data_IF_551825728505
#
_entry.id   IF_551825728505
#
_cell.length_a   1.000
_cell.length_b   1.000
_cell.length_c   1.000
_cell.angle_alpha   90.00
_cell.angle_beta   90.00
_cell.angle_gamma   90.00
#
_symmetry.space_group_name_H-M   'P 1'
#
loop_
_entity.id
_entity.type
_entity.pdbx_description
1 polymer ?
#
# COMPACT_ATOMS: atom_id res chain seq x y z
N UNK A 1 -58.08 -5.79 -22.23
CA UNK A 1 -58.46 -4.97 -21.32
C UNK A 1 -58.41 -5.50 -19.82
N UNK A 2 -58.22 -5.40 -18.77
CA UNK A 2 -58.39 -5.81 -17.14
C UNK A 2 -56.83 -6.15 -17.71
N UNK A 3 -55.75 -5.24 -17.11
CA UNK A 3 -55.63 -4.39 -15.71
C UNK A 3 -54.77 -5.42 -14.53
N UNK A 4 -53.35 -4.98 -15.00
CA UNK A 4 -52.61 -4.60 -13.54
C UNK A 4 -53.10 -4.60 -12.08
N UNK A 5 -52.37 -5.43 -11.09
CA UNK A 5 -52.37 -5.56 -10.17
C UNK A 5 -51.23 -6.41 -9.75
N UNK A 6 -49.78 -5.66 -10.12
CA UNK A 6 -48.65 -5.39 -9.11
C UNK A 6 -48.09 -4.50 -8.97
N UNK A 7 -48.85 -3.35 -7.70
CA UNK A 7 -48.65 -2.64 -7.10
C UNK A 7 -47.61 -2.75 -6.16
N UNK A 8 -46.12 -2.37 -6.22
CA UNK A 8 -45.37 -1.94 -5.11
C UNK A 8 -45.35 -2.43 -3.99
N UNK A 9 -44.77 -3.77 -3.96
CA UNK A 9 -44.05 -4.27 -2.51
C UNK A 9 -43.11 -3.68 -2.04
N UNK A 10 -43.20 -2.26 -1.72
CA UNK A 10 -42.24 -1.13 -1.11
C UNK A 10 -41.39 -2.36 -0.09
N UNK A 11 -40.06 -3.05 -0.23
CA UNK A 11 -38.83 -3.74 0.38
C UNK A 11 -38.91 -2.55 1.35
N UNK A 12 -39.37 -2.52 2.50
CA UNK A 12 -38.33 -2.25 3.58
C UNK A 12 -37.32 -2.31 3.67
N UNK A 13 -36.54 -1.41 3.85
CA UNK A 13 -35.13 -1.66 3.90
C UNK A 13 -34.57 -2.35 5.00
N UNK A 14 -34.25 -3.83 4.72
CA UNK A 14 -33.93 -4.84 5.93
C UNK A 14 -33.05 -4.41 7.17
N UNK A 15 -32.11 -3.22 6.92
CA UNK A 15 -31.60 -1.90 7.91
C UNK A 15 -32.96 -1.73 9.27
N UNK A 16 -34.19 -1.31 8.42
CA UNK A 16 -34.97 -0.99 9.51
C UNK A 16 -35.66 -2.47 10.09
N UNK A 17 -35.46 -3.38 9.76
CA UNK A 17 -35.87 -4.47 10.15
C UNK A 17 -35.31 -4.94 11.40
N UNK A 18 -33.85 -4.87 11.40
CA UNK A 18 -33.07 -5.07 12.25
C UNK A 18 -32.86 -4.28 13.52
N UNK A 19 -33.13 -2.87 13.07
CA UNK A 19 -32.79 -1.41 13.70
C UNK A 19 -33.99 -1.88 14.80
N UNK A 20 -35.41 -1.87 13.98
CA UNK A 20 -36.55 -2.33 14.96
C UNK A 20 -36.76 -3.80 15.82
N UNK A 21 -36.03 -5.06 15.14
CA UNK A 21 -35.94 -5.94 15.82
C UNK A 21 -35.21 -5.75 17.45
N UNK A 22 -34.15 -5.07 17.20
CA UNK A 22 -33.07 -4.62 18.60
C UNK A 22 -33.47 -3.80 19.59
N UNK A 23 -34.69 -3.05 19.31
CA UNK A 23 -34.88 -2.16 19.87
C UNK A 23 -36.19 -2.93 20.60
N UNK A 24 -37.06 -3.90 20.23
CA UNK A 24 -38.49 -4.54 20.33
C UNK A 24 -37.33 -5.57 21.55
N UNK A 25 -36.74 -6.04 21.16
CA UNK A 25 -35.83 -7.35 22.14
C UNK A 25 -34.97 -6.15 23.30
N UNK A 26 -34.36 -5.53 23.10
CA UNK A 26 -34.25 -4.46 24.31
C UNK A 26 -35.25 -4.37 25.55
N UNK A 27 -36.60 -3.49 24.83
CA UNK A 27 -37.50 -3.60 25.70
C UNK A 27 -38.57 -5.01 26.17
N UNK A 28 -38.29 -5.68 25.97
CA UNK A 28 -38.80 -7.64 26.15
C UNK A 28 -37.62 -7.77 27.38
N UNK A 29 -36.41 -7.09 27.19
CA UNK A 29 -35.52 -7.45 27.92
C UNK A 29 -35.78 -6.86 29.38
N UNK A 30 -36.35 -5.43 28.98
CA UNK A 30 -36.17 -4.55 30.34
C UNK A 30 -37.91 -4.92 30.63
N UNK A 31 -38.90 -4.98 30.45
CA UNK A 31 -39.64 -5.36 30.86
C UNK A 31 -39.80 -6.90 31.81
N UNK A 32 -39.05 -7.80 30.87
CA UNK A 32 -38.95 -9.13 31.74
C UNK A 32 -38.00 -9.20 32.88
N UNK A 33 -36.83 -7.87 33.21
CA UNK A 33 -36.12 -7.45 34.33
C UNK A 33 -36.93 -6.61 35.47
N UNK A 34 -38.14 -6.14 34.76
CA UNK A 34 -38.78 -5.35 36.26
C UNK A 34 -39.75 -6.21 36.53
N UNK A 35 -40.32 -7.26 35.65
CA UNK A 35 -41.10 -8.24 36.28
C UNK A 35 -40.16 -9.44 37.13
N UNK A 36 -38.92 -9.56 36.85
CA UNK A 36 -37.88 -10.17 37.90
C UNK A 36 -37.62 -9.56 39.36
N UNK A 37 -38.20 -8.45 39.36
CA UNK A 37 -37.67 -7.36 40.67
C UNK A 37 -36.76 -7.07 40.50
N UNK A 38 -35.56 -6.98 39.69
CA UNK A 38 -34.87 -5.62 39.42
C UNK A 38 -35.48 -4.23 39.79
N UNK A 39 -34.38 -3.83 40.30
CA UNK A 39 -34.44 -2.17 40.76
C UNK A 39 -34.29 -1.56 39.69
N UNK A 40 -35.61 -0.44 39.47
CA UNK A 40 -35.64 0.15 38.03
C UNK A 40 -34.33 1.37 38.21
N UNK A 41 -33.43 1.54 39.32
CA UNK A 41 -32.06 2.46 39.11
C UNK A 41 -31.17 1.70 38.06
N UNK A 42 -31.49 0.08 38.30
CA UNK A 42 -30.21 -0.82 38.17
C UNK A 42 -29.88 -0.78 36.48
N UNK A 43 -31.75 -1.01 36.34
CA UNK A 43 -31.95 -1.20 34.41
C UNK A 43 -31.61 0.21 33.77
N UNK A 44 -32.15 1.50 34.50
CA UNK A 44 -31.82 2.75 33.66
C UNK A 44 -30.25 2.63 33.63
N UNK A 45 -29.60 2.21 34.99
CA UNK A 45 -27.82 2.51 35.17
C UNK A 45 -26.95 1.58 33.97
N UNK A 46 -27.75 0.56 33.91
CA UNK A 46 -27.77 -0.49 32.39
C UNK A 46 -28.06 0.27 30.99
N UNK A 47 -29.12 0.49 30.78
CA UNK A 47 -29.28 1.10 29.79
C UNK A 47 -28.34 2.21 28.80
N UNK A 48 -28.40 3.39 30.42
CA UNK A 48 -27.56 4.38 30.18
C UNK A 48 -25.53 3.85 30.05
N UNK A 49 -25.51 2.70 30.51
CA UNK A 49 -24.16 2.25 30.52
C UNK A 49 -23.83 1.87 28.83
N UNK A 50 -25.18 0.70 28.55
CA UNK A 50 -25.21 0.06 27.05
C UNK A 50 -25.12 1.13 26.07
N UNK A 51 -25.74 2.41 25.97
CA UNK A 51 -25.81 3.65 25.20
C UNK A 51 -24.33 3.64 25.36
N UNK A 52 -23.84 4.26 26.22
CA UNK A 52 -22.75 4.60 26.40
C UNK A 52 -21.54 4.16 25.29
N UNK A 53 -21.47 2.65 26.03
CA UNK A 53 -20.71 1.85 25.52
C UNK A 53 -20.81 2.01 24.16
N UNK A 54 -22.30 1.52 23.16
CA UNK A 54 -22.57 1.68 22.25
C UNK A 54 -21.71 2.95 21.37
N UNK A 55 -22.43 4.26 22.00
CA UNK A 55 -21.66 5.35 21.77
C UNK A 55 -20.27 5.78 21.58
N UNK A 56 -19.47 5.00 22.50
CA UNK A 56 -17.71 5.23 22.43
C UNK A 56 -17.31 3.96 21.40
N UNK A 57 -17.70 3.02 20.96
CA UNK A 57 -17.42 2.04 19.92
C UNK A 57 -17.62 2.58 18.89
N UNK A 58 -18.77 3.56 18.85
CA UNK A 58 -19.27 4.04 17.27
C UNK A 58 -19.45 5.04 17.12
N UNK A 59 -18.12 5.69 18.04
CA UNK A 59 -17.93 6.85 17.43
C UNK A 59 -16.48 6.80 16.06
N UNK A 60 -16.72 7.35 15.24
CA UNK A 60 -15.87 6.99 14.06
C UNK A 60 -14.43 7.89 14.36
N UNK A 61 -13.56 6.61 13.81
CA UNK A 61 -12.18 6.37 14.56
C UNK A 61 -11.59 7.38 14.78
N UNK A 62 -10.58 8.12 15.40
CA UNK A 62 -9.90 9.19 15.77
C UNK A 62 -8.46 8.74 15.32
N UNK A 63 -8.65 7.13 14.53
CA UNK A 63 -7.09 6.82 14.31
C UNK A 63 -7.18 7.11 12.90
N UNK A 64 -8.04 6.89 11.86
CA UNK A 64 -8.08 7.17 10.63
C UNK A 64 -7.54 8.30 10.09
N UNK A 65 -7.51 9.31 10.40
CA UNK A 65 -6.50 10.76 10.16
C UNK A 65 -4.91 10.65 10.37
N UNK A 66 -5.01 9.79 11.92
CA UNK A 66 -3.50 9.26 12.39
C UNK A 66 -2.76 8.83 11.08
N UNK A 67 -3.27 7.70 10.73
CA UNK A 67 -2.88 6.47 9.81
C UNK A 67 -2.39 7.83 8.41
N UNK A 68 -2.86 8.69 8.00
CA UNK A 68 -2.89 9.29 6.89
C UNK A 68 -1.60 9.97 7.08
N UNK A 69 -1.35 10.45 7.82
CA UNK A 69 0.09 11.44 8.86
C UNK A 69 1.15 10.51 9.11
N UNK A 70 1.00 9.18 9.45
CA UNK A 70 1.75 8.25 9.50
C UNK A 70 2.35 7.49 8.08
N UNK A 71 1.33 7.23 6.92
CA UNK A 71 1.46 7.02 5.95
C UNK A 71 2.58 7.78 4.74
N UNK A 72 2.06 10.13 5.54
CA UNK A 72 2.87 10.81 4.86
C UNK A 72 4.30 10.57 4.83
N UNK A 73 4.35 10.53 6.60
CA UNK A 73 5.77 10.00 7.10
C UNK A 73 6.61 8.80 6.18
N UNK A 74 6.19 7.08 6.03
CA UNK A 74 6.86 6.35 5.62
C UNK A 74 6.56 6.64 3.87
N UNK A 75 5.81 7.08 3.05
CA UNK A 75 5.96 7.37 1.74
C UNK A 75 7.00 8.39 1.72
N UNK A 76 7.26 9.66 2.85
CA UNK A 76 8.11 10.53 2.31
C UNK A 76 9.65 9.96 2.64
N UNK A 77 9.90 9.00 3.62
CA UNK A 77 11.29 8.12 4.01
C UNK A 77 11.57 7.10 2.35
N UNK A 78 10.35 6.70 1.64
CA UNK A 78 10.38 6.07 0.85
C UNK A 78 10.73 6.94 -0.62
N UNK A 79 10.54 8.23 -0.47
CA UNK A 79 10.20 8.51 -1.65
C UNK A 79 11.82 9.39 -2.21
N UNK A 80 12.35 9.63 -0.80
CA UNK A 80 13.18 10.20 -0.83
C UNK A 80 14.82 9.25 -1.58
N UNK A 81 15.45 9.86 -2.38
CA UNK A 81 16.50 9.73 -2.78
C UNK A 81 17.70 9.57 -2.47
N UNK A 82 17.47 8.89 -0.67
CA UNK A 82 18.60 8.73 0.39
C UNK A 82 19.12 7.33 -0.42
N UNK A 83 20.24 7.02 -0.09
CA UNK A 83 21.52 6.15 -0.23
C UNK A 83 20.77 4.96 0.09
N UNK A 84 19.91 4.34 1.10
CA UNK A 84 19.06 3.26 1.48
C UNK A 84 17.76 3.09 0.63
N UNK A 85 18.73 1.82 -0.16
CA UNK A 85 17.97 0.92 -0.80
C UNK A 85 16.43 0.21 -0.35
N UNK A 86 15.62 0.90 -1.01
CA UNK A 86 14.14 0.22 -0.12
C UNK A 86 14.27 -1.12 -0.75
N UNK A 87 13.56 -2.04 0.01
CA UNK A 87 13.01 -3.32 -0.62
C UNK A 87 11.65 -3.10 -1.40
N UNK A 88 11.48 -4.37 -1.70
CA UNK A 88 10.03 -4.65 -2.83
C UNK A 88 9.13 -4.25 -2.01
N UNK A 89 9.14 -5.35 -1.18
CA UNK A 89 7.87 -5.67 0.41
C UNK A 89 7.64 -4.82 1.37
N UNK A 90 8.50 -3.48 1.65
CA UNK A 90 8.90 -2.70 2.51
C UNK A 90 7.95 -1.66 1.57
N UNK A 91 8.40 -0.54 0.18
CA UNK A 91 7.15 -0.44 -0.11
C UNK A 91 6.13 -0.67 -0.90
N UNK A 92 5.75 -2.43 -1.08
CA UNK A 92 4.32 -2.99 -0.75
C UNK A 92 3.63 -2.45 0.52
N UNK A 93 4.59 -2.64 1.30
CA UNK A 93 3.66 -2.16 2.69
C UNK A 93 2.95 -0.79 3.20
N UNK A 94 3.76 0.11 2.30
CA UNK A 94 3.65 1.34 2.76
C UNK A 94 2.39 1.56 1.16
N UNK A 95 3.02 1.19 0.13
CA UNK A 95 1.62 0.88 -0.72
C UNK A 95 0.43 1.03 -0.27
N UNK A 96 0.20 -1.00 0.11
CA UNK A 96 -1.10 -1.09 1.13
C UNK A 96 -1.80 -0.55 2.17
N UNK A 97 -0.73 0.73 2.79
CA UNK A 97 -1.39 1.51 3.93
C UNK A 97 -2.12 2.48 3.07
N UNK A 98 -1.57 2.77 2.28
CA UNK A 98 -2.36 4.37 1.49
C UNK A 98 -3.35 3.87 1.06
N UNK A 99 -3.63 2.27 0.40
CA UNK A 99 -4.59 1.90 -0.47
C UNK A 99 -6.10 1.96 0.84
N UNK A 100 -5.50 1.35 1.90
CA UNK A 100 -6.19 1.50 3.04
C UNK A 100 -6.66 2.27 3.04
N UNK A 101 -6.12 3.83 3.58
CA UNK A 101 -6.76 4.63 3.73
C UNK A 101 -7.69 5.18 2.38
N UNK A 102 -7.21 5.00 1.39
CA UNK A 102 -8.31 5.71 0.03
C UNK A 102 -9.55 4.36 0.15
N UNK A 103 -10.06 3.27 0.61
CA UNK A 103 -10.81 2.90 0.70
C UNK A 103 -11.63 2.98 2.12
N UNK A 104 -10.91 3.18 3.22
CA UNK A 104 -11.85 3.94 4.60
C UNK A 104 -11.86 5.40 4.53
N UNK A 105 -11.52 6.00 3.69
CA UNK A 105 -12.32 7.73 3.64
C UNK A 105 -12.65 8.02 2.36
N UNK A 106 -14.32 8.11 2.41
CA UNK A 106 -14.92 8.98 1.62
C UNK A 106 -14.53 10.66 1.25
N UNK A 107 -13.62 10.57 0.17
CA UNK A 107 -13.31 12.29 -0.50
C UNK A 107 -11.56 11.82 0.51
N UNK A 108 -10.80 10.90 0.15
CA UNK A 108 -9.29 11.03 0.81
C UNK A 108 -8.47 12.50 0.45
N UNK A 109 -7.51 13.13 1.06
CA UNK A 109 -7.03 14.09 0.71
C UNK A 109 -6.31 13.96 -0.64
N UNK A 110 -6.05 14.90 -1.55
CA UNK A 110 -5.18 15.17 -2.94
C UNK A 110 -4.05 14.45 -2.80
N UNK A 111 -3.64 15.10 -1.57
CA UNK A 111 -2.19 14.61 -1.53
C UNK A 111 -1.81 12.86 -1.12
N UNK A 112 -2.92 12.10 -0.43
CA UNK A 112 -2.90 10.87 -0.63
C UNK A 112 -2.83 10.18 -1.90
N UNK A 113 -3.45 10.46 -2.05
CA UNK A 113 -3.57 10.31 -4.32
C UNK A 113 -2.37 10.33 -4.96
N UNK A 114 -1.88 11.66 -4.57
CA UNK A 114 -0.35 11.95 -5.71
C UNK A 114 0.95 11.14 -4.66
N UNK A 115 0.57 10.98 -3.13
CA UNK A 115 1.84 10.11 -2.87
C UNK A 115 1.73 8.63 -3.04
N UNK A 116 0.88 8.20 -3.42
CA UNK A 116 0.03 6.57 -3.37
C UNK A 116 0.93 6.42 -5.55
N UNK A 117 1.00 7.67 -5.76
CA UNK A 117 0.81 7.54 -7.31
C UNK A 117 2.15 7.98 -8.26
N UNK A 118 3.55 8.43 -6.67
CA UNK A 118 4.62 8.46 -6.75
C UNK A 118 4.93 7.33 -6.38
N UNK A 119 4.48 6.66 -5.32
CA UNK A 119 5.15 5.00 -4.90
C UNK A 119 5.05 3.82 -5.99
N UNK A 120 3.60 3.87 -6.62
CA UNK A 120 3.56 3.43 -7.92
C UNK A 120 4.67 3.63 -8.63
N UNK A 121 5.00 4.50 -8.92
CA UNK A 121 5.89 4.82 -9.84
C UNK A 121 7.47 4.68 -9.67
N UNK A 122 7.70 4.66 -8.01
CA UNK A 122 9.19 4.18 -7.48
C UNK A 122 8.99 3.02 -7.80
N UNK A 123 7.59 1.82 -7.92
CA UNK A 123 8.00 0.64 -7.26
C UNK A 123 7.95 -0.09 -8.95
N UNK A 124 7.63 1.20 -10.08
CA UNK A 124 7.39 0.19 -11.40
C UNK A 124 5.96 0.13 -11.99
N UNK A 125 5.17 -0.19 -11.37
CA UNK A 125 3.66 -0.01 -11.50
C UNK A 125 3.33 1.32 -11.97
N UNK A 126 3.50 1.89 -13.49
CA UNK A 126 3.18 3.23 -14.34
C UNK A 126 2.16 2.96 -14.35
N UNK A 127 1.00 2.05 -14.69
CA UNK A 127 -0.35 2.02 -14.85
C UNK A 127 -0.71 2.54 -13.32
N UNK A 128 -1.28 1.92 -12.33
CA UNK A 128 -1.79 2.57 -11.17
C UNK A 128 -1.22 4.07 -11.23
N UNK A 129 0.02 4.52 -11.05
CA UNK A 129 0.79 5.79 -11.02
C UNK A 129 -0.39 6.71 -12.00
N UNK A 130 -0.24 6.44 -13.07
CA UNK A 130 -0.82 7.25 -14.10
C UNK A 130 -2.16 7.37 -13.63
N UNK A 131 -3.14 6.43 -13.28
CA UNK A 131 -4.70 6.53 -12.74
C UNK A 131 -4.71 7.78 -11.48
N UNK A 132 -3.46 7.28 -10.48
CA UNK A 132 -3.59 8.21 -9.45
C UNK A 132 -3.06 9.27 -9.53
N UNK A 133 -2.21 9.93 -10.16
CA UNK A 133 -1.89 11.20 -10.60
C UNK A 133 -2.56 12.49 -11.75
N UNK A 134 -2.87 11.14 -12.37
CA UNK A 134 -4.20 11.89 -13.46
C UNK A 134 -5.49 12.50 -12.51
N UNK A 135 -5.71 11.89 -11.80
CA UNK A 135 -6.64 11.80 -10.82
C UNK A 135 -6.46 13.15 -9.98
N UNK A 136 -5.38 13.61 -9.45
CA UNK A 136 -4.96 14.71 -8.87
C UNK A 136 -4.09 15.99 -9.97
N UNK A 137 -4.07 15.51 -11.26
CA UNK A 137 -3.37 16.80 -11.98
C UNK A 137 -4.52 17.14 -13.12
N UNK A 138 -5.60 16.44 -13.37
CA UNK A 138 -5.99 16.29 -14.25
C UNK A 138 -8.14 16.92 -14.50
N UNK A 139 -8.12 16.86 -12.64
CA UNK A 139 -9.00 16.84 -12.50
C UNK A 139 -9.30 17.95 -11.70
N UNK A 140 -10.58 18.79 -11.74
CA UNK A 140 -10.47 20.00 -10.93
C UNK A 140 -11.21 19.85 -9.95
N UNK A 141 -12.22 18.57 -9.94
CA UNK A 141 -12.91 18.24 -8.43
C UNK A 141 -12.02 17.61 -7.94
N UNK A 142 -10.69 17.27 -7.63
CA UNK A 142 -9.98 17.00 -6.70
C UNK A 142 -9.42 17.47 -5.99
N UNK A 143 -9.32 19.26 -6.06
CA UNK A 143 -9.11 20.15 -5.21
C UNK A 143 -9.90 20.14 -3.90
N UNK A 144 -8.86 20.59 -2.81
CA UNK A 144 -9.89 20.47 -1.39
C UNK A 144 -10.17 21.53 -1.33
N UNK A 145 -10.63 22.53 -2.01
CA UNK A 145 -11.38 24.01 -2.42
C UNK A 145 -12.60 23.69 -2.48
N UNK A 146 -12.82 22.82 -3.55
CA UNK A 146 -14.09 22.42 -4.13
C UNK A 146 -15.07 21.81 -3.08
N UNK A 147 -14.83 21.55 -1.69
CA UNK A 147 -15.68 20.51 -1.24
C UNK A 147 -16.72 21.31 -0.46
N UNK A 148 -17.87 21.58 -0.74
CA UNK A 148 -18.73 22.51 -0.05
C UNK A 148 -19.00 21.83 1.28
N UNK A 149 -19.27 20.17 1.33
CA UNK A 149 -19.60 19.36 2.29
C UNK A 149 -18.79 18.36 2.46
N UNK A 150 -17.36 18.87 3.69
CA UNK A 150 -16.17 17.81 3.75
C UNK A 150 -16.98 16.63 4.77
N UNK A 151 -16.47 15.44 4.87
CA UNK A 151 -16.40 14.37 5.50
C UNK A 151 -16.13 14.57 6.78
N UNK A 152 -16.71 14.35 7.60
CA UNK A 152 -16.35 14.16 9.17
C UNK A 152 -14.61 13.98 9.38
N UNK A 153 -14.30 12.85 8.69
CA UNK A 153 -12.73 12.59 8.65
C UNK A 153 -11.83 13.39 7.99
N UNK A 154 -12.15 14.66 7.00
CA UNK A 154 -11.60 15.47 6.21
C UNK A 154 -11.88 16.77 7.21
N UNK A 155 -12.57 17.01 7.85
CA UNK A 155 -12.47 18.02 9.01
C UNK A 155 -11.78 17.63 10.08
N UNK A 156 -11.29 16.74 10.30
CA UNK A 156 -10.68 15.89 11.63
C UNK A 156 -8.81 16.26 11.07
N UNK A 157 -8.62 15.78 9.61
CA UNK A 157 -7.42 15.82 8.89
C UNK A 157 -6.73 17.33 8.65
N UNK A 158 -8.12 18.06 8.48
CA UNK A 158 -7.54 19.90 8.23
C UNK A 158 -7.52 20.01 9.56
N UNK A 159 -7.68 19.90 10.26
CA UNK A 159 -7.94 20.42 11.67
C UNK A 159 -6.38 20.04 12.25
N UNK A 160 -5.71 19.05 12.17
CA UNK A 160 -4.92 18.11 12.71
C UNK A 160 -3.88 18.97 11.79
N UNK A 161 -3.86 19.05 10.46
CA UNK A 161 -2.98 19.59 9.61
C UNK A 161 -3.09 20.93 9.61
N UNK A 162 -3.77 22.07 10.40
CA UNK A 162 -3.90 23.58 10.65
C UNK A 162 -2.78 23.37 12.02
N UNK A 163 -3.06 22.48 12.89
CA UNK A 163 -2.11 22.20 14.44
C UNK A 163 -1.10 22.45 13.91
N UNK A 164 -0.65 20.87 13.01
CA UNK A 164 0.96 21.02 12.70
C UNK A 164 1.56 22.37 11.97
N UNK A 165 0.38 22.66 11.20
CA UNK A 165 1.34 24.01 10.26
C UNK A 165 1.52 25.03 11.37
N UNK A 166 0.07 25.55 12.00
CA UNK A 166 0.84 26.52 13.24
C UNK A 166 1.75 26.23 14.22
N UNK A 167 2.07 25.25 14.67
CA UNK A 167 3.09 24.59 15.73
C UNK A 167 3.92 23.56 15.24
N UNK A 168 4.80 23.80 14.17
CA UNK A 168 5.59 22.67 13.74
C UNK A 168 6.20 22.12 14.45
N UNK A 169 6.41 22.96 15.81
CA UNK A 169 7.64 22.12 16.74
C UNK A 169 6.93 21.11 17.38
N UNK A 170 5.37 20.72 17.95
CA UNK A 170 4.86 19.67 18.15
C UNK A 170 5.28 18.00 17.19
N UNK A 171 5.50 18.34 15.39
CA UNK A 171 5.62 17.43 15.21
C UNK A 171 6.24 17.66 13.54
N UNK A 172 7.59 18.00 14.40
CA UNK A 172 8.78 18.14 13.10
C UNK A 172 8.66 17.49 11.73
N UNK A 173 8.80 16.09 12.10
CA UNK A 173 8.49 14.96 11.27
C UNK A 173 7.68 15.48 10.27
N UNK A 174 6.69 15.30 10.40
CA UNK A 174 5.43 15.38 10.14
C UNK A 174 5.17 16.20 8.82
N UNK A 175 5.29 17.27 9.75
CA UNK A 175 5.79 18.84 9.32
C UNK A 175 6.60 18.65 8.28
N UNK A 176 8.05 18.30 8.44
CA UNK A 176 8.27 18.49 7.08
C UNK A 176 8.57 17.40 5.76
N UNK A 177 7.61 16.25 6.57
CA UNK A 177 7.82 15.45 5.38
C UNK A 177 5.79 15.96 4.43
N UNK A 178 4.90 16.04 5.10
CA UNK A 178 3.42 17.04 4.28
C UNK A 178 4.44 17.93 3.57
N UNK A 179 5.38 18.88 3.89
CA UNK A 179 5.87 19.89 2.85
C UNK A 179 6.27 19.24 1.96
N UNK A 180 7.77 18.62 2.48
CA UNK A 180 8.40 17.75 1.16
C UNK A 180 7.33 16.91 -0.04
N UNK A 181 6.66 16.45 0.47
CA UNK A 181 5.28 16.06 -0.50
C UNK A 181 5.09 16.78 -1.24
N UNK A 182 4.25 17.73 -0.46
CA UNK A 182 3.62 19.15 -1.29
C UNK A 182 4.39 19.98 -2.15
N UNK A 183 5.96 19.81 -2.23
CA UNK A 183 6.84 20.41 -2.86
C UNK A 183 6.89 19.90 -4.00
N UNK A 184 6.82 18.41 -3.38
CA UNK A 184 7.39 17.23 -4.79
C UNK A 184 6.04 17.25 -5.89
N UNK A 185 4.86 17.51 -5.08
CA UNK A 185 3.36 17.60 -5.66
C UNK A 185 3.94 18.57 -7.03
N UNK A 186 3.78 19.85 -6.40
CA UNK A 186 4.18 20.78 -7.44
C UNK A 186 4.81 21.30 -8.39
N UNK A 187 6.09 21.01 -8.22
CA UNK A 187 7.48 20.58 -8.61
C UNK A 187 7.69 19.78 -9.54
N UNK A 188 7.39 18.50 -9.20
CA UNK A 188 7.81 17.40 -10.03
C UNK A 188 6.28 16.52 -10.09
N UNK A 189 4.62 16.94 -10.13
CA UNK A 189 4.04 15.89 -10.56
C UNK A 189 3.43 15.86 -11.71
N UNK A 190 3.51 17.54 -12.52
CA UNK A 190 3.59 16.89 -13.97
C UNK A 190 4.62 15.94 -14.41
N UNK A 191 6.08 16.33 -14.70
CA UNK A 191 6.76 15.37 -14.85
C UNK A 191 6.34 13.65 -14.63
N UNK A 192 6.09 13.72 -13.65
CA UNK A 192 6.04 11.96 -12.54
C UNK A 192 5.03 11.37 -13.35
N UNK A 193 4.02 12.61 -13.97
CA UNK A 193 2.82 11.95 -15.15
C UNK A 193 2.63 11.86 -16.27
N UNK A 194 4.01 12.49 -16.92
CA UNK A 194 4.48 12.46 -18.33
C UNK A 194 5.47 11.07 -18.63
N UNK A 195 6.16 10.87 -17.35
CA UNK A 195 7.24 9.85 -17.20
C UNK A 195 6.74 8.59 -17.03
N UNK A 196 5.60 8.62 -16.28
CA UNK A 196 4.71 7.42 -16.29
C UNK A 196 3.76 6.93 -17.52
N UNK A 197 3.70 7.70 -18.21
CA UNK A 197 2.47 7.85 -19.27
C UNK A 197 3.42 7.46 -20.34
N UNK A 198 5.05 7.89 -20.63
CA UNK A 198 5.96 7.37 -21.38
C UNK A 198 6.53 5.55 -21.02
N UNK A 199 6.81 5.42 -19.78
CA UNK A 199 6.90 3.72 -19.57
C UNK A 199 5.93 3.10 -19.63
N UNK A 200 4.59 3.51 -19.30
CA UNK A 200 3.32 2.48 -20.14
C UNK A 200 3.67 2.09 -21.54
N UNK A 201 3.88 3.36 -22.25
CA UNK A 201 3.86 2.66 -23.75
C UNK A 201 4.71 2.09 -24.03
N UNK A 202 5.89 2.41 -23.42
CA UNK A 202 7.71 1.69 -23.64
C UNK A 202 7.50 -0.15 -23.18
N UNK A 203 6.46 0.34 -21.82
CA UNK A 203 6.42 -1.34 -21.38
C UNK A 203 5.54 -2.30 -22.45
N UNK A 204 4.07 -1.43 -22.68
CA UNK A 204 3.10 -2.02 -23.86
C UNK A 204 3.91 -2.27 -25.11
N UNK A 205 5.01 -1.45 -25.84
CA UNK A 205 5.46 -1.83 -27.35
C UNK A 205 6.67 -3.29 -27.00
N UNK A 206 7.33 -3.29 -25.66
CA UNK A 206 8.17 -4.76 -25.61
C UNK A 206 6.87 -5.63 -25.06
N UNK A 207 6.26 -5.23 -24.99
CA UNK A 207 4.92 -6.33 -24.47
C UNK A 207 5.03 -7.25 -25.59
N UNK A 208 4.42 -6.33 -26.47
CA UNK A 208 3.81 -6.71 -28.16
C UNK A 208 5.00 -7.40 -29.11
N UNK A 209 6.15 -6.62 -28.98
CA UNK A 209 7.44 -7.07 -29.59
C UNK A 209 7.91 -8.71 -29.15
N UNK A 210 7.62 -8.65 -27.68
CA UNK A 210 7.96 -10.09 -27.00
C UNK A 210 6.50 -11.20 -27.32
N UNK A 211 5.27 -10.77 -27.96
CA UNK A 211 4.94 -11.17 -27.70
C UNK A 211 4.70 -11.95 -29.13
N UNK A 212 4.81 -11.07 -30.81
CA UNK A 212 5.47 -11.57 -31.60
C UNK A 212 6.77 -12.64 -31.25
N UNK A 213 7.57 -12.33 -30.84
CA UNK A 213 8.81 -12.88 -31.28
C UNK A 213 7.92 -14.94 -30.56
N UNK A 214 7.48 -14.44 -29.18
CA UNK A 214 6.84 -16.05 -29.14
C UNK A 214 5.54 -16.86 -29.91
N UNK A 215 5.28 -15.25 -30.66
CA UNK A 215 4.28 -16.41 -31.72
C UNK A 215 5.04 -16.84 -33.06
N UNK A 216 5.96 -16.07 -33.31
CA UNK A 216 7.17 -16.65 -34.46
C UNK A 216 7.79 -17.63 -33.71
N UNK A 217 8.21 -18.33 -32.80
CA UNK A 217 9.39 -18.97 -32.08
C UNK A 217 8.32 -20.22 -31.97
N UNK A 218 6.49 -19.88 -31.52
CA UNK A 218 5.46 -21.21 -32.05
C UNK A 218 5.09 -21.38 -33.33
N UNK A 219 5.23 -20.38 -34.12
CA UNK A 219 5.27 -21.39 -35.44
C UNK A 219 6.30 -21.84 -36.60
N UNK A 220 7.27 -21.68 -35.96
CA UNK A 220 8.41 -22.23 -36.46
C UNK A 220 8.75 -23.71 -35.73
N UNK A 221 7.71 -23.64 -34.35
CA UNK A 221 7.99 -25.22 -33.61
C UNK A 221 6.81 -25.99 -33.92
N UNK A 222 5.65 -24.80 -35.11
CA UNK A 222 4.28 -26.33 -35.57
C UNK A 222 4.93 -26.56 -37.06
N UNK A 223 5.90 -25.71 -37.39
CA UNK A 223 6.20 -26.28 -38.90
C UNK A 223 7.45 -27.31 -38.82
N UNK A 224 8.06 -27.00 -38.31
CA UNK A 224 8.71 -28.73 -37.65
C UNK A 224 8.63 -29.74 -37.35
N UNK A 225 7.30 -29.79 -37.05
CA UNK A 225 6.71 -31.07 -36.43
C UNK A 225 5.64 -31.63 -37.61
N UNK A 226 5.41 -31.11 -38.70
CA UNK A 226 5.03 -31.27 -39.95
C UNK A 226 5.93 -32.15 -40.80
N UNK A 227 7.28 -31.56 -40.82
CA UNK A 227 7.97 -32.15 -41.76
C UNK A 227 8.42 -33.76 -41.47
N UNK A 228 8.10 -34.35 -39.90
CA UNK A 228 8.58 -35.38 -39.38
C UNK A 228 7.34 -36.79 -39.32
N UNK A 229 6.12 -36.55 -39.95
CA UNK A 229 4.58 -37.00 -39.65
C UNK A 229 4.85 -37.92 -41.23
N UNK A 230 6.02 -38.94 -41.27
CA UNK A 230 6.17 -40.04 -42.48
C UNK A 230 6.46 -41.15 -41.77
N UNK A 231 6.25 -42.26 -41.80
CA UNK A 231 6.20 -43.35 -41.24
C UNK A 231 5.57 -43.33 -39.22
N UNK A 232 4.48 -44.40 -39.33
CA UNK A 232 4.58 -45.46 -39.61
C UNK A 232 3.12 -45.92 -39.06
N UNK A 233 2.10 -46.30 -39.80
CA UNK A 233 0.70 -46.49 -40.01
C UNK A 233 1.05 -48.26 -39.77
N UNK A 234 -0.36 -48.65 -39.25
CA UNK A 234 -0.86 -50.07 -38.82
C UNK A 234 0.09 -51.04 -37.87
N UNK A 235 -0.86 -51.50 -36.98
CA UNK A 235 -2.40 -51.99 -36.63
C UNK A 235 -2.49 -51.85 -35.27
N UNK A 236 -4.12 -51.93 -34.78
CA UNK A 236 -4.76 -52.10 -33.83
C UNK A 236 -5.15 -53.37 -33.65
N UNK A 237 -5.14 -53.42 -31.90
CA UNK A 237 -5.96 -53.98 -31.23
C UNK A 237 -6.29 -53.38 -30.18
N UNK A 238 -7.66 -53.42 -29.88
CA UNK A 238 -8.89 -53.12 -29.26
C UNK A 238 -8.83 -53.87 -27.82
N UNK A 239 -8.56 -53.46 -26.55
CA UNK A 239 -9.20 -53.81 -25.31
C UNK A 239 -10.01 -52.61 -24.14
N UNK A 240 -10.75 -52.42 -24.33
CA UNK A 240 -11.32 -51.51 -23.38
C UNK A 240 -11.22 -51.61 -22.00
N UNK A 241 -12.07 -50.61 -21.36
CA UNK A 241 -12.27 -50.55 -19.89
C UNK A 241 -11.53 -50.17 -18.36
N UNK A 242 -11.65 -49.07 -18.43
CA UNK A 242 -11.95 -48.53 -17.31
C UNK A 242 -11.38 -47.86 -16.10
N UNK A 243 -11.69 -46.70 -15.02
CA UNK A 243 -11.60 -46.22 -14.21
C UNK A 243 -10.24 -45.78 -13.81
N UNK A 244 -10.38 -44.36 -13.43
CA UNK A 244 -10.35 -43.65 -12.00
C UNK A 244 -8.79 -43.10 -11.37
N UNK A 245 -9.09 -41.99 -11.87
CA UNK A 245 -8.10 -40.95 -11.20
C UNK A 245 -7.55 -41.07 -9.41
N UNK A 246 -6.88 -40.64 -8.92
CA UNK A 246 -6.72 -40.35 -7.54
C UNK A 246 -5.15 -40.71 -7.04
N UNK A 247 -4.44 -40.36 -6.91
CA UNK A 247 -3.14 -40.43 -6.33
C UNK A 247 -2.78 -39.02 -5.33
N UNK A 248 -3.26 -38.56 -4.25
CA UNK A 248 -2.38 -37.86 -3.19
C UNK A 248 -0.97 -38.23 -2.92
N UNK A 249 0.04 -37.67 -3.53
CA UNK A 249 1.24 -37.99 -2.88
C UNK A 249 1.53 -36.82 -2.33
N UNK A 250 1.54 -36.90 -0.71
CA UNK A 250 2.16 -35.91 0.21
C UNK A 250 3.71 -36.98 0.79
N UNK A 251 4.58 -36.50 0.60
CA UNK A 251 5.87 -36.46 1.45
C UNK A 251 6.61 -35.30 1.34
N UNK A 252 6.58 -34.30 2.46
CA UNK A 252 8.02 -34.61 3.70
C UNK A 252 9.39 -35.31 3.06
N UNK A 253 9.69 -34.44 3.38
CA UNK A 253 10.83 -34.77 3.70
C UNK A 253 11.84 -33.27 4.43
N UNK A 254 12.31 -33.40 6.02
CA UNK A 254 13.07 -32.56 6.51
C UNK A 254 14.71 -32.15 6.07
N UNK A 255 15.02 -31.23 6.10
CA UNK A 255 16.20 -30.91 6.79
C UNK A 255 16.56 -29.05 7.09
N UNK A 256 16.15 -29.01 8.49
CA UNK A 256 16.90 -27.76 9.22
C UNK A 256 17.94 -28.25 9.72
N UNK A 257 19.14 -27.63 8.88
CA UNK A 257 20.29 -27.59 10.60
C UNK A 257 21.93 -26.93 9.66
N UNK A 258 22.03 -25.63 9.92
CA UNK A 258 23.57 -25.12 10.26
C UNK A 258 23.42 -23.83 10.72
N UNK A 259 24.01 -24.11 12.21
CA UNK A 259 24.54 -23.09 13.31
C UNK A 259 25.87 -23.02 12.77
N UNK A 260 26.67 -22.09 13.29
CA UNK A 260 28.02 -22.66 13.34
C UNK A 260 29.09 -21.67 12.14
N UNK A 261 30.35 -20.88 12.21
CA UNK A 261 30.76 -20.89 13.16
C UNK A 261 31.43 -19.25 13.17
N UNK A 262 32.04 -18.44 14.08
CA UNK A 262 33.15 -17.30 13.97
C UNK A 262 34.13 -17.73 13.84
N UNK A 263 34.78 -16.44 13.34
CA UNK A 263 36.10 -16.65 13.43
C UNK A 263 37.24 -15.45 12.70
N UNK A 264 37.52 -14.36 13.55
CA UNK A 264 38.44 -13.47 13.31
C UNK A 264 39.84 -14.09 12.82
N UNK A 265 40.26 -13.33 11.92
CA UNK A 265 41.87 -12.54 12.05
C UNK A 265 42.16 -11.78 10.93
N UNK A 266 42.31 -10.36 10.99
CA UNK A 266 43.70 -9.85 11.17
C UNK A 266 44.70 -10.09 9.94
N UNK A 267 44.72 -8.62 9.12
CA UNK A 267 46.02 -7.81 9.48
C UNK A 267 46.82 -8.22 8.14
N UNK A 268 47.12 -7.99 7.00
CA UNK A 268 48.36 -7.50 6.44
C UNK A 268 48.50 -7.16 5.44
N UNK A 269 49.41 -5.57 5.01
CA UNK A 269 49.96 -4.85 4.39
C UNK A 269 50.71 -5.30 2.96
N UNK A 270 50.39 -5.17 2.20
CA UNK A 270 51.83 -4.57 1.13
C UNK A 270 51.37 -4.06 -0.14
N UNK A 271 51.17 -3.00 -0.58
CA UNK A 271 52.01 -2.41 -2.00
C UNK A 271 51.79 -2.99 -3.22
N UNK A 272 51.16 -1.85 -4.62
CA UNK A 272 51.69 -1.70 -5.43
C UNK A 272 51.05 -2.31 -6.87
N UNK A 273 50.12 -1.71 -7.41
CA UNK A 273 50.64 -1.11 -8.74
C UNK A 273 48.97 0.05 -8.92
N UNK A 274 49.12 0.92 -9.34
CA UNK A 274 48.69 2.62 -10.36
C UNK A 274 47.62 1.81 -10.98
N UNK A 275 46.50 2.94 -11.05
CA UNK A 275 46.14 3.45 -12.12
C UNK A 275 44.63 4.43 -12.02
N UNK A 276 44.68 5.29 -11.97
CA UNK A 276 43.93 6.14 -12.39
C UNK A 276 42.73 6.82 -11.83
N UNK A 277 42.57 7.01 -10.09
CA UNK A 277 41.39 7.82 -9.83
C UNK A 277 41.56 9.04 -8.64
N UNK A 278 40.83 9.90 -9.28
CA UNK A 278 41.63 11.41 -8.09
C UNK A 278 40.62 11.61 -6.81
N UNK A 279 39.85 10.39 -6.18
CA UNK A 279 38.92 11.03 -5.81
C UNK A 279 39.63 10.01 -4.38
N UNK A 280 40.95 9.16 -4.15
CA UNK A 280 41.13 8.87 -2.76
C UNK A 280 42.01 9.17 -1.59
N UNK A 281 42.06 10.51 -2.51
CA UNK A 281 42.78 11.69 -1.66
C UNK A 281 42.36 12.72 -0.80
N UNK A 282 41.26 11.86 0.36
CA UNK A 282 40.23 12.58 1.36
C UNK A 282 41.04 11.87 2.37
N UNK A 283 41.87 12.40 3.07
CA UNK A 283 42.41 12.34 4.13
C UNK A 283 41.10 11.96 5.16
N UNK A 284 41.22 11.04 6.30
CA UNK A 284 39.92 10.80 6.83
C UNK A 284 39.90 11.72 7.83
N UNK A 285 38.77 12.20 8.39
CA UNK A 285 38.71 12.65 9.35
C UNK A 285 39.60 12.89 11.23
N UNK A 286 39.92 11.37 11.28
CA UNK A 286 40.31 11.07 12.29
C UNK A 286 42.24 11.34 12.21
N UNK A 287 42.51 11.56 10.55
CA UNK A 287 43.78 11.80 10.52
C UNK A 287 44.35 13.20 10.55
N UNK A 288 43.08 14.38 10.11
CA UNK A 288 42.62 15.92 10.38
C UNK A 288 42.95 15.93 11.57
N UNK A 289 42.21 15.45 12.43
CA UNK A 289 42.35 15.66 13.74
C UNK A 289 44.00 15.60 14.35
N UNK A 290 44.50 14.20 14.26
CA UNK A 290 45.83 13.92 14.55
C UNK A 290 47.08 15.23 14.23
N UNK A 291 47.06 15.64 13.03
CA UNK A 291 47.40 16.79 12.33
C UNK A 291 47.56 18.03 13.02
N UNK A 292 46.18 18.29 14.00
CA UNK A 292 45.75 19.55 15.02
C UNK A 292 46.10 19.52 16.27
N UNK A 293 46.13 18.13 17.19
CA UNK A 293 47.26 18.12 17.48
C UNK A 293 48.58 17.77 18.51
N UNK A 294 49.18 17.61 17.37
CA UNK A 294 50.58 17.51 17.30
C UNK A 294 51.64 18.40 16.90
N UNK A 295 50.98 19.86 16.80
CA UNK A 295 51.72 20.85 16.35
C UNK A 295 51.91 21.88 17.20
N UNK A 296 52.91 21.68 17.75
CA UNK A 296 53.45 23.09 18.63
C UNK A 296 53.55 24.30 18.14
N UNK A 297 52.99 25.34 18.53
CA UNK A 297 53.59 26.99 18.35
C UNK A 297 54.60 27.04 17.66
N UNK A 298 55.19 27.14 17.12
CA UNK A 298 56.56 27.87 16.16
C UNK A 298 55.79 29.11 15.65
N UNK A 299 56.15 30.44 16.69
CA UNK A 299 56.17 31.28 16.61
C UNK A 299 57.34 32.03 15.75
N UNK A 300 57.66 33.18 14.62
CA UNK A 300 57.91 33.65 14.33
C UNK A 300 57.33 34.79 13.35
#
# INVERSE_FOLDING_TARGET
>A
MSDNNNKLQKRVPDALKEKGQYVLAFSVIASMLMVAGFPMFVIFFFGIFAYFLWKTFSSPSRNETREIFQFYLAANDVLRDDERRWFGFEMQEVIGRGERILRAINGAPPLVYFTLGALYHKAGDYKSAVNHLAYVLENESAEEATYIYPSPELRNYVKVLRKIEREPAEAPLTSAAVRALERARRNRGKVLLEESREQVQEQSRKKREAALEQAKTKAVLTESVQDVAVFQSVTDEVIENQHGNGFENKAKADSSNSKTSSRDQKRNENENQDNGNPFIRQKSITEVLHDIYDKPNSVK
#
